data_IF_334310051763
#
_entry.id   IF_334310051763
#
_cell.length_a   1.000
_cell.length_b   1.000
_cell.length_c   1.000
_cell.angle_alpha   90.00
_cell.angle_beta   90.00
_cell.angle_gamma   90.00
#
_symmetry.space_group_name_H-M   'P 1'
#
loop_
_entity.id
_entity.type
_entity.pdbx_description
1 polymer ?
#
# COMPACT_ATOMS: atom_id res chain seq x y z
N UNK A 1 7.87 15.95 1.27
CA UNK A 1 9.35 16.66 1.71
C UNK A 1 10.28 16.22 0.82
N UNK A 2 10.42 15.01 -0.34
CA UNK A 2 11.39 14.92 -0.64
C UNK A 2 11.12 15.75 -2.31
N UNK A 3 10.44 16.18 -2.36
CA UNK A 3 9.98 17.15 -3.82
C UNK A 3 9.82 18.72 -3.84
N UNK A 4 10.29 19.15 -1.93
CA UNK A 4 10.36 20.48 -1.99
C UNK A 4 11.82 20.97 -2.43
N UNK A 5 12.35 22.19 -1.17
CA UNK A 5 13.42 22.65 -1.56
C UNK A 5 13.49 23.18 -0.14
N UNK A 6 15.09 22.54 0.37
CA UNK A 6 15.75 23.20 1.83
C UNK A 6 15.51 22.15 2.88
N UNK A 7 15.55 22.64 3.99
CA UNK A 7 15.41 21.21 4.86
C UNK A 7 14.62 21.00 5.89
N UNK A 8 14.10 19.53 5.83
CA UNK A 8 12.74 19.37 6.54
C UNK A 8 13.24 18.54 7.87
N UNK A 9 12.57 18.81 8.91
CA UNK A 9 12.38 17.87 10.12
C UNK A 9 10.90 17.34 10.46
N UNK A 10 11.04 15.87 10.31
CA UNK A 10 9.58 15.49 10.27
C UNK A 10 9.91 14.54 11.36
N UNK A 11 8.65 15.02 12.26
CA UNK A 11 8.55 13.92 13.95
C UNK A 11 7.16 13.62 13.65
N UNK A 12 7.17 13.02 15.08
CA UNK A 12 5.69 12.89 15.43
C UNK A 12 5.30 12.48 17.02
N UNK A 13 4.14 12.18 17.52
CA UNK A 13 4.05 11.06 18.29
C UNK A 13 5.27 10.06 18.75
N UNK A 14 5.39 9.47 20.17
CA UNK A 14 6.12 7.96 20.02
C UNK A 14 5.91 6.97 19.49
N UNK A 15 4.59 6.82 19.34
CA UNK A 15 4.55 5.71 18.40
C UNK A 15 5.40 5.72 16.75
N UNK A 16 5.07 7.15 16.42
CA UNK A 16 5.21 7.45 15.01
C UNK A 16 6.86 6.63 15.04
N UNK A 17 7.48 7.67 16.27
CA UNK A 17 8.94 7.79 16.47
C UNK A 17 9.09 6.23 16.64
N UNK A 18 8.40 5.18 16.89
CA UNK A 18 9.00 4.17 16.80
C UNK A 18 8.60 3.16 15.68
N UNK A 19 8.37 3.63 14.35
CA UNK A 19 8.06 3.16 13.29
C UNK A 19 9.66 3.53 12.34
N UNK A 20 10.07 2.24 11.28
CA UNK A 20 11.32 2.21 10.84
C UNK A 20 11.09 2.79 9.45
N UNK A 21 12.29 3.67 9.49
CA UNK A 21 12.07 4.41 7.43
C UNK A 21 13.60 4.12 7.03
N UNK A 22 14.46 3.54 7.56
CA UNK A 22 15.53 3.13 6.97
C UNK A 22 15.38 2.90 5.61
N UNK A 23 14.70 2.22 5.03
CA UNK A 23 14.85 1.39 3.60
C UNK A 23 14.37 2.83 2.67
N UNK A 24 13.54 3.81 2.78
CA UNK A 24 12.84 4.94 2.58
C UNK A 24 13.85 5.58 2.54
N UNK A 25 14.86 5.88 3.57
CA UNK A 25 15.93 7.11 3.69
C UNK A 25 17.01 6.30 2.64
N UNK A 26 17.32 4.96 2.85
CA UNK A 26 18.15 4.52 1.98
C UNK A 26 18.13 4.89 0.67
N UNK A 27 16.90 4.26 0.02
CA UNK A 27 16.25 4.98 -1.09
C UNK A 27 15.94 6.24 -1.37
N UNK A 28 16.20 7.45 -0.68
CA UNK A 28 16.42 8.83 -1.14
C UNK A 28 17.82 9.16 -1.03
N UNK A 29 18.47 8.48 -0.07
CA UNK A 29 20.07 8.74 -0.24
C UNK A 29 20.66 7.96 -1.50
N UNK A 30 20.27 7.36 -2.07
CA UNK A 30 20.34 6.93 -3.79
C UNK A 30 19.91 7.37 -4.48
N UNK A 31 19.10 8.04 -4.36
CA UNK A 31 18.99 9.16 -5.31
C UNK A 31 19.62 11.04 -5.08
N UNK A 32 20.27 10.87 -4.44
CA UNK A 32 21.59 12.17 -4.17
C UNK A 32 20.43 12.84 -3.56
N UNK A 33 19.85 12.44 -2.25
CA UNK A 33 18.46 13.60 -1.35
C UNK A 33 19.27 13.01 0.10
N UNK A 34 19.83 14.33 0.68
CA UNK A 34 19.95 13.92 1.88
C UNK A 34 19.55 13.81 2.97
N UNK A 35 19.14 12.38 3.69
CA UNK A 35 18.19 12.22 4.63
C UNK A 35 18.46 10.88 5.54
N UNK A 36 18.71 11.06 7.17
CA UNK A 36 18.96 10.51 7.68
C UNK A 36 18.14 11.06 9.47
N UNK A 37 17.84 9.62 10.04
CA UNK A 37 17.63 9.82 11.42
C UNK A 37 18.19 10.90 12.33
N UNK A 38 17.85 11.50 13.35
CA UNK A 38 18.76 12.49 13.97
C UNK A 38 18.74 12.10 15.48
N UNK A 39 17.76 11.03 16.09
CA UNK A 39 18.46 10.64 17.25
C UNK A 39 18.62 9.30 17.09
N UNK A 40 17.94 8.33 16.27
CA UNK A 40 18.36 6.82 15.95
C UNK A 40 18.36 6.69 14.70
N UNK A 41 18.91 5.91 13.72
CA UNK A 41 19.45 5.73 12.83
C UNK A 41 18.30 4.96 12.05
N UNK A 42 17.61 5.52 10.77
CA UNK A 42 16.41 4.93 10.62
C UNK A 42 15.26 5.17 11.58
N UNK A 43 14.78 6.10 12.01
CA UNK A 43 13.74 6.27 13.01
C UNK A 43 13.60 7.89 12.92
N UNK A 44 12.38 8.31 12.96
CA UNK A 44 11.95 9.84 13.50
C UNK A 44 12.37 10.59 14.84
N UNK A 45 13.29 11.24 14.72
CA UNK A 45 12.51 12.32 14.35
C UNK A 45 13.79 12.19 13.13
N UNK A 46 13.50 12.20 11.42
CA UNK A 46 14.43 12.33 10.31
C UNK A 46 14.69 14.06 9.72
N UNK A 47 15.59 14.22 9.44
CA UNK A 47 16.23 15.05 8.78
C UNK A 47 16.21 15.22 7.19
N UNK A 48 15.82 16.05 6.24
CA UNK A 48 15.57 15.62 4.57
C UNK A 48 16.17 17.17 4.05
N UNK A 49 17.25 16.78 3.50
CA UNK A 49 18.01 18.18 2.63
C UNK A 49 17.25 17.52 1.16
N UNK A 50 16.79 18.69 0.81
CA UNK A 50 16.54 18.35 -1.15
C UNK A 50 16.85 19.76 -1.65
N UNK A 51 16.62 19.40 -2.84
CA UNK A 51 16.89 20.54 -3.64
C UNK A 51 15.70 20.31 -5.29
N UNK A 52 14.73 19.33 -4.74
CA UNK A 52 13.49 18.55 -5.22
C UNK A 52 14.73 17.06 -5.56
N UNK A 53 13.10 16.06 -6.02
CA UNK A 53 13.38 14.85 -6.48
C UNK A 53 14.26 14.84 -7.46
N UNK A 54 15.55 14.43 -7.55
CA UNK A 54 16.15 15.00 -9.23
C UNK A 54 15.56 13.61 -10.75
N UNK A 55 15.15 12.86 -9.90
CA UNK A 55 14.79 11.36 -10.41
C UNK A 55 16.21 10.32 -10.81
N UNK A 56 16.03 9.37 -11.62
CA UNK A 56 16.91 7.95 -11.41
C UNK A 56 16.46 6.85 -10.85
N UNK A 57 17.57 5.38 -10.75
CA UNK A 57 16.99 4.31 -10.25
C UNK A 57 16.94 3.95 -8.86
N UNK A 58 16.40 3.42 -8.57
CA UNK A 58 16.61 2.77 -6.90
C UNK A 58 16.01 1.47 -7.19
N UNK A 59 16.38 0.47 -6.07
CA UNK A 59 16.04 -0.77 -5.48
C UNK A 59 16.12 -1.04 -4.35
N UNK A 60 14.76 -1.37 -3.80
CA UNK A 60 13.93 -1.85 -2.78
C UNK A 60 14.13 -3.00 -2.76
N UNK A 61 14.79 -3.63 -1.54
CA UNK A 61 15.06 -4.75 -1.11
C UNK A 61 14.54 -5.32 0.17
N UNK A 62 13.93 -6.78 0.24
CA UNK A 62 13.34 -7.03 1.36
C UNK A 62 12.56 -6.47 2.22
N UNK A 63 11.46 -5.71 1.95
CA UNK A 63 11.16 -5.10 2.92
C UNK A 63 10.38 -5.79 3.95
N UNK A 64 10.30 -4.35 4.95
CA UNK A 64 9.08 -4.81 6.16
C UNK A 64 7.65 -4.23 5.70
N UNK A 65 7.43 -3.58 4.80
CA UNK A 65 6.50 -2.57 4.29
C UNK A 65 6.22 -2.35 2.75
N UNK A 66 5.45 -2.64 2.18
CA UNK A 66 4.79 -1.55 0.69
C UNK A 66 4.71 -0.34 0.88
N UNK A 67 4.50 0.05 1.96
CA UNK A 67 4.31 1.88 2.11
C UNK A 67 5.66 2.84 1.12
N UNK A 68 6.47 2.41 2.03
CA UNK A 68 7.90 2.72 1.15
C UNK A 68 7.86 3.09 -0.67
N UNK A 69 7.51 1.48 -0.80
CA UNK A 69 7.30 1.82 -2.67
C UNK A 69 6.28 2.63 -2.94
N UNK A 70 5.10 2.60 -2.29
CA UNK A 70 3.72 3.86 -2.94
C UNK A 70 4.61 4.82 -2.44
N UNK A 71 5.15 5.64 -1.33
CA UNK A 71 5.77 6.43 -0.93
C UNK A 71 6.52 7.15 -2.58
N UNK A 72 7.48 6.35 -2.59
CA UNK A 72 8.44 6.91 -3.98
C UNK A 72 7.29 6.85 -5.13
N UNK A 73 6.41 6.04 -5.64
CA UNK A 73 5.61 6.24 -6.38
C UNK A 73 4.88 7.64 -6.96
N UNK A 74 4.42 7.77 -5.38
CA UNK A 74 3.38 8.96 -5.52
C UNK A 74 4.06 10.27 -5.26
N UNK A 75 5.60 10.68 -5.30
CA UNK A 75 6.03 11.39 -5.40
C UNK A 75 7.36 11.67 -6.61
N UNK A 76 7.29 10.35 -7.28
CA UNK A 76 7.95 10.11 -8.68
C UNK A 76 7.17 11.08 -9.95
N UNK A 77 6.09 11.22 -9.87
CA UNK A 77 5.44 11.94 -10.86
C UNK A 77 6.08 13.84 -10.88
N UNK A 78 6.66 14.01 -9.65
CA UNK A 78 7.27 15.62 -9.48
C UNK A 78 8.65 15.23 -9.72
N UNK A 79 9.34 14.51 -10.11
CA UNK A 79 11.04 14.30 -10.28
C UNK A 79 11.35 15.18 -11.60
N UNK A 80 12.45 15.76 -11.18
CA UNK A 80 13.28 16.54 -12.47
C UNK A 80 13.37 15.45 -13.94
N UNK A 81 13.63 14.13 -13.62
CA UNK A 81 14.09 13.03 -14.74
C UNK A 81 12.65 12.04 -14.00
N UNK A 82 13.13 11.08 -15.23
CA UNK A 82 12.65 10.01 -15.13
C UNK A 82 12.37 8.94 -14.11
N UNK A 83 11.73 8.32 -13.06
CA UNK A 83 11.77 7.42 -12.23
C UNK A 83 12.05 5.71 -12.20
N UNK A 84 12.76 5.14 -12.05
CA UNK A 84 13.15 3.60 -12.08
C UNK A 84 12.97 3.00 -10.92
N UNK A 85 11.78 2.16 -10.03
CA UNK A 85 11.75 1.45 -9.08
C UNK A 85 11.70 -0.27 -9.24
N UNK A 86 12.71 -0.30 -8.87
CA UNK A 86 12.63 -2.38 -8.85
C UNK A 86 12.89 -2.61 -7.77
N UNK A 87 11.86 -4.00 -7.50
CA UNK A 87 11.67 -4.78 -5.98
C UNK A 87 12.60 -5.76 -6.31
N UNK A 88 13.36 -6.21 -5.04
CA UNK A 88 13.89 -6.93 -5.15
C UNK A 88 13.51 -8.26 -3.50
N UNK A 89 13.53 -9.67 -3.77
CA UNK A 89 13.45 -10.03 -2.09
C UNK A 89 12.15 -10.18 -1.85
N UNK A 90 11.86 -9.73 -0.77
CA UNK A 90 10.76 -10.41 0.15
C UNK A 90 10.33 -8.74 0.35
N UNK A 91 9.09 -8.91 -0.33
CA UNK A 91 7.97 -7.52 -0.15
C UNK A 91 6.92 -8.04 -0.17
N UNK A 92 6.14 -7.61 1.37
CA UNK A 92 4.90 -7.74 1.93
C UNK A 92 3.62 -6.86 1.22
N UNK A 93 2.57 -7.04 1.61
CA UNK A 93 1.62 -6.20 1.23
C UNK A 93 1.84 -5.86 -0.11
N UNK A 94 2.12 -6.60 -1.35
CA UNK A 94 2.00 -6.10 -2.71
C UNK A 94 0.85 -5.75 -3.41
N UNK A 95 -0.30 -6.21 -3.25
CA UNK A 95 -1.83 -5.68 -3.39
C UNK A 95 -1.68 -4.15 -3.42
N UNK A 96 -1.31 -3.39 -2.31
CA UNK A 96 -1.18 -1.94 -1.52
C UNK A 96 -0.44 -0.95 -2.87
N UNK A 97 0.29 -1.91 -3.32
CA UNK A 97 1.23 -1.66 -4.67
C UNK A 97 0.60 -0.87 -5.77
N UNK A 98 -0.52 -2.14 -5.91
CA UNK A 98 -1.24 -2.04 -7.29
C UNK A 98 -2.03 -1.02 -7.06
N UNK A 99 -3.31 -0.75 -5.76
CA UNK A 99 -4.15 0.17 -5.23
C UNK A 99 -3.26 1.67 -5.55
N UNK A 100 -2.05 1.76 -4.78
CA UNK A 100 -1.20 3.09 -5.01
C UNK A 100 -1.24 3.71 -6.64
N UNK A 101 -1.22 2.67 -7.78
CA UNK A 101 -1.04 2.37 -9.10
C UNK A 101 -2.16 3.14 -9.62
N UNK A 102 -3.29 2.04 -9.25
CA UNK A 102 -4.69 2.26 -9.72
C UNK A 102 -5.25 4.13 -9.40
N UNK A 103 -5.14 3.87 -8.10
CA UNK A 103 -5.19 5.82 -7.42
C UNK A 103 -4.48 6.66 -8.49
N UNK A 104 -3.22 6.65 -8.75
CA UNK A 104 -2.33 7.31 -9.63
C UNK A 104 -3.26 7.52 -10.98
N UNK A 105 -2.87 6.87 -11.29
CA UNK A 105 -3.76 6.33 -12.83
C UNK A 105 -5.39 7.57 -12.90
N UNK A 106 -5.62 7.09 -11.61
CA UNK A 106 -7.56 7.78 -11.58
C UNK A 106 -7.31 9.28 -12.04
N UNK A 107 -5.72 9.88 -11.15
CA UNK A 107 -5.37 10.96 -10.91
C UNK A 107 -4.66 11.33 -11.93
N UNK A 108 -4.86 10.66 -13.19
CA UNK A 108 -3.86 11.15 -13.96
C UNK A 108 -2.65 10.91 -14.58
N UNK A 109 -1.88 10.39 -13.73
CA UNK A 109 -0.42 9.88 -13.68
C UNK A 109 -0.08 8.92 -14.08
N UNK A 110 0.42 8.16 -14.97
CA UNK A 110 1.03 7.06 -15.68
C UNK A 110 2.17 6.56 -15.43
N UNK A 111 1.70 5.22 -14.55
CA UNK A 111 2.76 4.40 -14.18
C UNK A 111 3.60 3.10 -15.19
N UNK A 112 4.19 3.10 -15.77
CA UNK A 112 4.40 2.01 -16.57
C UNK A 112 4.71 0.62 -15.76
N UNK A 113 4.15 -0.25 -15.64
CA UNK A 113 4.63 -1.84 -14.95
C UNK A 113 5.00 -2.25 -15.89
N UNK A 114 6.83 -2.66 -15.68
CA UNK A 114 7.39 -3.71 -17.03
C UNK A 114 7.32 -5.37 -16.25
N UNK A 115 7.28 -4.42 -15.11
CA UNK A 115 7.13 -6.63 -14.38
C UNK A 115 6.69 -6.08 -13.13
N UNK A 116 6.56 -7.39 -12.40
CA UNK A 116 5.84 -7.10 -11.14
C UNK A 116 6.76 -6.19 -9.90
N UNK A 117 7.65 -6.44 -10.73
CA UNK A 117 8.77 -5.99 -9.58
C UNK A 117 9.59 -4.69 -10.35
N UNK A 118 9.18 -4.06 -11.26
CA UNK A 118 9.55 -2.76 -11.77
C UNK A 118 8.38 -1.83 -12.55
N UNK A 119 8.63 -0.83 -12.01
CA UNK A 119 8.22 0.39 -12.36
C UNK A 119 8.86 1.83 -12.77
N UNK A 120 8.05 2.40 -14.36
CA UNK A 120 9.13 3.28 -14.69
C UNK A 120 7.91 4.25 -14.46
N UNK A 121 8.21 5.87 -13.96
CA UNK A 121 7.29 6.95 -13.92
C UNK A 121 7.78 8.10 -14.81
N UNK A 122 7.50 8.42 -15.62
CA UNK A 122 8.05 9.86 -16.54
C UNK A 122 8.24 10.83 -15.61
N UNK A 123 9.11 11.87 -15.09
CA UNK A 123 9.25 12.87 -14.57
C UNK A 123 8.32 13.82 -14.90
N UNK A 124 7.93 14.97 -14.61
CA UNK A 124 7.47 16.22 -14.70
C UNK A 124 5.97 15.63 -15.29
N UNK A 125 5.55 14.43 -14.69
CA UNK A 125 4.14 14.78 -14.62
C UNK A 125 3.30 15.61 -13.72
N UNK A 126 2.23 15.50 -13.48
CA UNK A 126 1.47 16.34 -12.60
C UNK A 126 -0.31 15.64 -12.45
N UNK A 127 -0.20 15.17 -10.84
CA UNK A 127 -1.86 14.93 -11.03
C UNK A 127 -2.73 16.03 -11.12
N UNK A 128 -3.98 15.50 -11.39
CA UNK A 128 -4.92 16.00 -12.04
C UNK A 128 -6.42 16.44 -11.05
N UNK A 129 -7.19 16.71 -10.51
CA UNK A 129 -8.02 17.24 -9.63
C UNK A 129 -9.11 15.83 -10.20
N UNK A 130 -9.80 15.22 -9.98
CA UNK A 130 -10.87 14.38 -10.20
C UNK A 130 -11.72 14.26 -8.93
N UNK A 131 -13.46 13.90 -9.52
CA UNK A 131 -14.17 13.18 -8.82
C UNK A 131 -14.49 12.06 -8.98
N UNK A 132 -13.64 10.91 -7.89
CA UNK A 132 -13.35 9.67 -7.77
C UNK A 132 -14.10 9.13 -5.76
N UNK A 133 -15.03 8.11 -6.61
CA UNK A 133 -15.54 7.25 -5.40
C UNK A 133 -14.47 6.19 -4.55
N UNK A 134 -14.12 6.72 -2.95
CA UNK A 134 -13.46 5.92 -2.77
C UNK A 134 -14.04 4.69 -2.00
N UNK A 135 -13.49 3.31 -2.68
CA UNK A 135 -14.17 2.38 -2.00
C UNK A 135 -14.30 2.04 -0.24
N UNK A 136 -14.80 1.12 0.41
CA UNK A 136 -14.84 0.44 1.34
C UNK A 136 -13.50 0.31 1.86
N UNK A 137 -12.91 0.38 3.07
CA UNK A 137 -11.57 -0.18 3.60
C UNK A 137 -12.51 -2.11 3.60
N UNK A 138 -11.40 -2.90 2.87
CA UNK A 138 -11.83 -4.32 3.23
C UNK A 138 -11.06 -4.92 4.32
N UNK A 139 -9.73 -4.03 5.25
CA UNK A 139 -9.19 -5.12 6.65
C UNK A 139 -10.56 -4.42 7.37
N UNK A 140 -11.17 -3.33 7.58
CA UNK A 140 -12.21 -3.08 8.20
C UNK A 140 -13.46 -3.56 8.72
N UNK A 141 -13.82 -4.11 6.88
CA UNK A 141 -15.05 -5.39 6.58
C UNK A 141 -14.85 -6.59 6.90
N UNK A 142 -13.72 -7.29 7.04
CA UNK A 142 -12.92 -8.45 7.58
C UNK A 142 -13.65 -9.08 9.26
N UNK A 143 -14.05 -7.92 9.88
CA UNK A 143 -14.01 -7.91 11.31
C UNK A 143 -16.00 -8.41 11.17
N UNK A 144 -16.26 -7.61 10.14
CA UNK A 144 -17.78 -7.69 10.33
C UNK A 144 -18.10 -8.85 9.48
N UNK A 145 -17.38 -9.33 8.27
CA UNK A 145 -17.93 -10.88 8.09
C UNK A 145 -17.43 -12.02 9.00
N UNK A 146 -16.20 -11.59 9.61
CA UNK A 146 -16.02 -12.57 10.68
C UNK A 146 -17.09 -12.80 11.43
N UNK A 147 -17.63 -11.81 11.98
CA UNK A 147 -18.83 -11.61 12.78
C UNK A 147 -19.84 -12.37 12.30
N UNK A 148 -20.23 -12.41 10.97
CA UNK A 148 -21.11 -13.22 10.51
C UNK A 148 -20.76 -14.50 10.21
N UNK A 149 -19.52 -15.18 10.07
CA UNK A 149 -19.23 -16.49 10.04
C UNK A 149 -19.34 -17.10 11.36
N UNK A 150 -18.76 -16.46 12.03
CA UNK A 150 -19.02 -16.87 14.04
C UNK A 150 -20.21 -16.96 14.44
N UNK A 151 -21.23 -15.83 14.69
CA UNK A 151 -22.22 -15.87 15.26
C UNK A 151 -23.52 -16.67 14.37
N UNK A 152 -23.19 -17.34 13.35
CA UNK A 152 -24.61 -17.23 12.21
C UNK A 152 -24.97 -15.65 11.53
N UNK A 153 -25.85 -16.39 10.13
CA UNK A 153 -26.43 -14.95 9.88
C UNK A 153 -26.08 -14.81 8.39
N UNK A 154 -26.35 -13.41 8.47
CA UNK A 154 -26.18 -12.32 6.98
C UNK A 154 -25.50 -11.10 7.15
N UNK A 155 -24.57 -11.06 7.26
CA UNK A 155 -24.10 -9.79 7.19
C UNK A 155 -23.45 -9.01 5.65
N UNK A 156 -24.20 -8.06 5.23
CA UNK A 156 -23.79 -7.69 3.93
C UNK A 156 -22.99 -5.92 4.40
N UNK A 157 -21.69 -5.52 3.85
CA UNK A 157 -20.91 -4.65 3.93
C UNK A 157 -20.91 -3.98 2.15
N UNK A 158 -21.68 -2.71 2.40
CA UNK A 158 -21.61 -1.82 1.02
C UNK A 158 -19.97 -1.11 1.02
N UNK A 159 -19.96 -0.93 -0.86
CA UNK A 159 -18.99 -0.56 -1.06
C UNK A 159 -17.82 -1.02 -0.98
N UNK A 160 -17.24 -2.49 -1.05
CA UNK A 160 -16.16 -3.20 -0.81
C UNK A 160 -16.55 -4.17 -1.97
N UNK A 161 -16.51 -3.79 -3.73
CA UNK A 161 -16.67 -4.83 -4.28
C UNK A 161 -15.78 -5.52 -4.35
N UNK A 162 -16.02 -6.87 -4.50
CA UNK A 162 -15.19 -8.49 -4.57
C UNK A 162 -14.16 -8.12 -5.85
N UNK A 163 -14.07 -7.34 -6.65
CA UNK A 163 -13.39 -6.55 -8.06
C UNK A 163 -12.21 -5.75 -6.97
N UNK A 164 -12.28 -5.55 -6.00
CA UNK A 164 -11.54 -4.36 -5.52
C UNK A 164 -9.65 -4.83 -5.11
N UNK A 165 -8.69 -4.02 -5.45
CA UNK A 165 -7.45 -4.42 -5.33
C UNK A 165 -7.01 -4.63 -3.99
N UNK A 166 -7.94 -4.56 -3.02
CA UNK A 166 -7.16 -4.40 -1.61
C UNK A 166 -7.42 -5.87 -1.43
N UNK A 167 -5.85 -6.21 -0.73
CA UNK A 167 -5.48 -7.78 0.06
C UNK A 167 -6.45 -8.41 0.44
N UNK A 168 -6.60 -7.46 1.48
CA UNK A 168 -7.88 -8.70 2.14
C UNK A 168 -9.03 -8.83 2.23
N UNK A 169 -9.31 -8.38 0.87
CA UNK A 169 -11.03 -8.70 -0.06
C UNK A 169 -10.12 -10.39 0.00
N UNK A 170 -9.43 -10.98 0.26
CA UNK A 170 -9.30 -12.58 -0.03
C UNK A 170 -9.53 -13.12 0.91
N UNK A 171 -9.82 -12.84 2.23
CA UNK A 171 -10.10 -12.79 3.23
C UNK A 171 -11.49 -13.55 2.82
N UNK A 172 -12.35 -13.12 2.37
CA UNK A 172 -13.77 -13.82 2.01
C UNK A 172 -13.68 -14.98 1.30
N UNK A 173 -12.53 -15.23 0.64
CA UNK A 173 -12.24 -17.08 0.43
C UNK A 173 -11.99 -17.89 1.18
N UNK A 174 -11.08 -17.11 2.04
CA UNK A 174 -10.99 -18.54 3.51
C UNK A 174 -11.76 -18.18 4.31
N UNK A 175 -13.43 -17.51 4.30
CA UNK A 175 -14.43 -17.90 4.72
C UNK A 175 -15.46 -18.73 3.82
N UNK A 176 -14.90 -18.65 2.42
CA UNK A 176 -16.08 -19.51 1.90
C UNK A 176 -15.30 -20.88 1.84
N UNK A 177 -13.61 -21.32 2.24
CA UNK A 177 -13.40 -22.32 2.01
C UNK A 177 -13.74 -23.02 3.45
N UNK A 178 -13.95 -22.11 4.58
CA UNK A 178 -14.54 -22.53 5.67
C UNK A 178 -16.17 -23.36 5.84
N UNK A 179 -16.86 -22.48 4.50
CA UNK A 179 -18.04 -23.08 4.77
C UNK A 179 -19.09 -22.40 4.64
N UNK A 180 -18.64 -20.72 4.17
CA UNK A 180 -19.48 -19.75 4.33
C UNK A 180 -20.10 -19.28 3.07
N UNK A 181 -21.22 -18.63 2.96
CA UNK A 181 -21.60 -18.41 1.32
C UNK A 181 -21.13 -17.22 1.30
N UNK A 182 -20.76 -16.82 0.16
CA UNK A 182 -20.06 -15.73 -0.52
C UNK A 182 -21.35 -15.13 -1.44
N UNK A 183 -21.41 -14.04 -1.64
CA UNK A 183 -22.48 -13.39 -2.88
C UNK A 183 -22.19 -12.05 -2.39
N UNK A 184 -22.47 -11.36 -3.83
CA UNK A 184 -22.78 -9.85 -4.13
C UNK A 184 -23.85 -9.26 -3.71
N UNK A 185 -24.10 -8.29 -3.15
CA UNK A 185 -25.46 -7.55 -2.52
C UNK A 185 -24.75 -5.74 -3.74
N UNK A 186 -25.28 -5.58 -4.29
CA UNK A 186 -25.37 -4.26 -4.97
C UNK A 186 -23.81 -3.73 -5.59
N UNK A 187 -23.12 -2.91 -4.87
CA UNK A 187 -21.65 -2.75 -4.97
C UNK A 187 -20.62 -2.99 -4.02
N UNK A 188 -21.23 -4.01 -2.97
CA UNK A 188 -20.91 -4.73 -2.38
C UNK A 188 -20.70 -6.42 -2.12
N UNK A 189 -20.17 -6.69 -1.11
CA UNK A 189 -20.00 -8.49 -0.45
C UNK A 189 -21.14 -8.52 1.07
N UNK A 190 -21.33 -10.14 0.75
CA UNK A 190 -22.22 -10.41 1.63
C UNK A 190 -21.45 -11.60 2.47
N UNK A 191 -21.79 -12.07 3.54
CA UNK A 191 -21.01 -13.48 4.15
C UNK A 191 -22.18 -13.83 4.80
N UNK A 192 -23.04 -14.94 4.67
CA UNK A 192 -23.73 -15.36 5.49
C UNK A 192 -22.98 -17.20 5.99
N UNK A 193 -23.24 -16.64 7.45
CA UNK A 193 -22.15 -17.77 8.20
C UNK A 193 -22.94 -18.85 8.22
N UNK A 194 -22.32 -20.23 7.96
CA UNK A 194 -22.38 -21.76 8.28
C UNK A 194 -22.14 -22.34 9.01
N UNK A 195 -22.78 -23.44 9.27
CA UNK A 195 -21.44 -24.55 9.90
C UNK A 195 -20.11 -24.41 9.07
N UNK A 196 -19.06 -24.24 10.12
CA UNK A 196 -17.70 -24.04 9.59
C UNK A 196 -16.92 -25.39 9.82
N UNK A 197 -16.72 -25.76 8.62
CA UNK A 197 -15.90 -26.76 8.05
C UNK A 197 -14.48 -26.76 9.37
N UNK A 198 -14.65 -28.15 9.88
CA UNK A 198 -13.50 -28.35 10.66
C UNK A 198 -12.78 -28.85 10.78
N UNK A 199 -10.84 -29.36 10.77
CA UNK A 199 -9.92 -29.36 10.22
C UNK A 199 -8.81 -28.32 10.71
N UNK A 200 -7.79 -28.99 10.24
CA UNK A 200 -6.19 -28.01 10.25
C UNK A 200 -6.16 -27.53 9.04
N UNK A 201 -5.99 -26.23 8.72
CA UNK A 201 -5.69 -25.50 7.81
C UNK A 201 -4.58 -24.40 7.55
N UNK A 202 -3.64 -24.34 6.92
CA UNK A 202 -2.33 -23.38 7.03
C UNK A 202 -3.02 -22.06 5.89
N UNK A 203 -3.08 -21.01 5.99
CA UNK A 203 -3.35 -20.05 5.14
C UNK A 203 -1.96 -19.17 4.67
N UNK A 204 -1.89 -18.61 3.88
CA UNK A 204 -0.53 -17.86 3.70
C UNK A 204 -1.56 -16.43 3.65
N UNK A 205 -1.08 -15.51 4.60
CA UNK A 205 -1.83 -14.10 4.45
C UNK A 205 -0.82 -12.99 4.57
N UNK A 206 0.17 -13.16 3.50
CA UNK A 206 1.71 -12.03 3.35
C UNK A 206 0.63 -10.90 2.81
N UNK A 207 0.02 -10.84 1.74
CA UNK A 207 -0.81 -9.81 0.90
C UNK A 207 -2.20 -9.80 1.83
N UNK A 208 -2.52 -10.12 2.94
CA UNK A 208 -4.00 -9.94 3.98
C UNK A 208 -3.23 -9.09 5.38
N UNK A 209 -2.64 -7.98 5.37
CA UNK A 209 -1.69 -7.43 6.40
C UNK A 209 -3.09 -7.15 7.50
#
# INVERSE_FOLDING_TARGET
TAIGRGEFILTGNDRLQERPLAPLLAALNSLGIAARGLNRNGYPPVSIHTSGLPGGSVTLRDLDSSQYVSALLIAAPYAAGDMRIDLAGRIPSRPYIAVTVEAMGEFGVEVRTETPDRYIIRGGQSYRGTDCRIEGDASSASYFFLAAALAGGIVAVKNVPLRTRQGDIGFLKLLEELGCDISLRGNGAAVAGGPLRAGMRRFDLQDMP
#
